data_IF_318702584993
#
_entry.id   IF_318702584993
#
_cell.length_a   1.000
_cell.length_b   1.000
_cell.length_c   1.000
_cell.angle_alpha   90.00
_cell.angle_beta   90.00
_cell.angle_gamma   90.00
#
_symmetry.space_group_name_H-M   'P 1'
#
loop_
_entity.id
_entity.type
_entity.pdbx_description
1 polymer ?
#
# COMPACT_ATOMS: atom_id res chain seq x y z
N UNK A 1 -0.63 7.62 -24.05
CA UNK A 1 -0.81 6.70 -22.26
C UNK A 1 -0.42 7.92 -21.52
N UNK A 2 -0.63 8.10 -20.04
CA UNK A 2 -1.12 8.54 -19.38
C UNK A 2 0.40 8.90 -18.44
N UNK A 3 0.92 9.65 -18.61
CA UNK A 3 2.39 9.96 -17.52
C UNK A 3 2.41 9.04 -16.62
N UNK A 4 1.34 9.42 -15.45
CA UNK A 4 0.83 8.90 -13.93
C UNK A 4 0.09 7.40 -13.97
N UNK A 5 0.33 7.12 -12.67
CA UNK A 5 -0.75 5.93 -13.05
C UNK A 5 -2.17 6.37 -12.18
N UNK A 6 -1.58 6.85 -11.11
CA UNK A 6 -2.81 7.26 -10.18
C UNK A 6 -2.02 8.98 -9.97
N UNK A 7 -3.43 10.00 -10.05
CA UNK A 7 -3.18 11.50 -9.21
C UNK A 7 -4.43 11.34 -8.77
N UNK A 8 -3.99 12.25 -7.45
CA UNK A 8 -5.22 12.59 -6.70
C UNK A 8 -4.65 14.23 -6.70
N UNK A 9 -5.83 15.28 -7.07
CA UNK A 9 -5.72 16.49 -7.19
C UNK A 9 -7.00 17.06 -5.87
N UNK A 10 -6.31 18.07 -5.64
CA UNK A 10 -6.99 18.82 -4.47
C UNK A 10 -8.22 18.22 -3.40
N UNK A 11 -7.44 17.47 -3.15
CA UNK A 11 -7.91 16.31 -2.08
C UNK A 11 -8.39 17.15 -0.93
N UNK A 12 -9.69 17.30 -0.38
CA UNK A 12 -10.39 17.82 1.17
C UNK A 12 -10.91 17.04 1.40
N UNK A 13 -10.46 16.49 2.60
CA UNK A 13 -11.27 15.65 3.79
C UNK A 13 -11.25 16.70 5.27
N UNK A 14 -13.03 16.89 5.74
CA UNK A 14 -12.81 16.76 7.05
C UNK A 14 -13.89 16.00 7.92
N UNK A 15 -13.35 16.18 9.24
CA UNK A 15 -13.51 15.60 10.22
C UNK A 15 -14.42 16.28 11.11
N UNK A 16 -15.24 15.91 12.27
CA UNK A 16 -15.93 16.82 12.98
C UNK A 16 -14.70 17.78 14.27
N UNK A 17 -14.05 18.90 13.61
CA UNK A 17 -13.58 19.78 14.81
C UNK A 17 -12.22 19.76 13.97
N UNK A 18 -11.91 18.90 12.66
CA UNK A 18 -10.53 19.18 12.07
C UNK A 18 -10.35 18.92 10.72
N UNK A 19 -10.04 19.84 10.25
CA UNK A 19 -9.71 19.63 8.33
C UNK A 19 -8.50 18.76 8.24
N UNK A 20 -8.43 17.65 7.80
CA UNK A 20 -7.32 16.52 7.87
C UNK A 20 -6.87 16.66 6.49
N UNK A 21 -7.19 17.07 5.36
CA UNK A 21 -6.73 17.42 4.39
C UNK A 21 -7.37 18.10 3.77
N UNK A 22 -6.38 19.31 3.15
CA UNK A 22 -6.42 20.49 2.55
C UNK A 22 -5.86 20.57 1.26
N UNK A 23 -6.78 20.69 0.04
CA UNK A 23 -5.99 20.79 -0.98
C UNK A 23 -5.11 19.93 -1.11
N UNK A 24 -5.01 18.95 -0.46
CA UNK A 24 -3.60 17.47 -0.88
C UNK A 24 -3.21 16.95 -2.07
N UNK A 25 -2.37 16.93 -2.37
CA UNK A 25 -2.08 15.63 -4.06
C UNK A 25 -0.99 15.04 -4.03
N UNK A 26 -1.05 13.99 -4.65
CA UNK A 26 -0.44 13.00 -4.71
C UNK A 26 -0.68 12.70 -5.80
N UNK A 27 0.64 12.19 -7.39
CA UNK A 27 0.60 11.53 -8.43
C UNK A 27 1.88 10.95 -8.44
N UNK A 28 1.83 9.28 -8.82
CA UNK A 28 2.12 8.33 -8.97
C UNK A 28 2.56 7.50 -10.49
N UNK A 29 3.80 7.34 -10.60
CA UNK A 29 4.00 6.81 -12.05
C UNK A 29 4.41 5.50 -11.84
N UNK A 30 3.91 5.13 -13.53
CA UNK A 30 4.06 3.32 -13.21
C UNK A 30 5.28 2.95 -12.73
N UNK A 31 5.79 2.00 -11.99
CA UNK A 31 7.28 1.16 -12.04
C UNK A 31 8.19 2.04 -11.17
N UNK A 32 7.32 3.11 -10.54
CA UNK A 32 8.44 3.90 -9.54
C UNK A 32 7.84 3.67 -8.25
N UNK A 33 8.83 3.42 -7.12
CA UNK A 33 8.35 4.18 -5.66
C UNK A 33 8.19 5.39 -5.18
N UNK A 34 7.30 6.00 -4.61
CA UNK A 34 6.39 7.12 -4.36
C UNK A 34 6.58 7.01 -2.80
N UNK A 35 7.83 7.91 -2.13
CA UNK A 35 7.96 8.47 -0.58
C UNK A 35 6.41 9.36 -0.11
N UNK A 36 5.85 9.11 0.41
CA UNK A 36 4.75 9.65 1.31
C UNK A 36 5.30 10.23 2.33
N UNK A 37 5.58 11.49 3.17
CA UNK A 37 6.18 12.03 4.23
C UNK A 37 5.69 12.99 4.83
N UNK A 38 5.92 13.54 6.05
CA UNK A 38 5.69 14.56 7.11
C UNK A 38 5.35 13.77 8.11
N UNK A 39 5.09 14.74 8.95
CA UNK A 39 4.77 14.45 10.83
C UNK A 39 3.80 13.76 11.14
N UNK A 40 3.25 13.63 12.49
CA UNK A 40 2.52 12.85 12.64
C UNK A 40 1.11 13.57 12.63
N UNK A 41 0.39 13.36 11.84
CA UNK A 41 -0.97 14.19 11.94
C UNK A 41 -0.88 15.02 10.75
N UNK A 42 0.21 14.91 9.90
CA UNK A 42 -0.16 15.50 8.30
C UNK A 42 -0.88 15.48 7.35
N UNK A 43 -1.94 14.41 7.71
CA UNK A 43 -2.51 13.64 6.83
C UNK A 43 -2.48 12.81 5.89
N UNK A 44 -1.19 12.06 5.99
CA UNK A 44 -0.99 10.84 5.46
C UNK A 44 -1.91 9.88 5.05
N UNK A 45 -2.01 9.50 6.61
CA UNK A 45 -2.81 8.19 6.29
C UNK A 45 -4.27 8.34 6.12
N UNK A 46 -4.99 9.44 6.30
CA UNK A 46 -6.38 10.16 5.89
C UNK A 46 -5.71 10.18 3.99
N UNK A 47 -5.51 10.49 3.39
CA UNK A 47 -5.02 10.84 1.84
C UNK A 47 -4.77 9.08 1.84
N UNK A 48 -4.55 8.32 1.78
CA UNK A 48 -4.21 6.82 2.02
C UNK A 48 -5.51 6.32 1.67
N UNK A 49 -6.36 6.79 2.87
CA UNK A 49 -7.37 5.83 3.18
C UNK A 49 -8.45 6.51 2.10
N UNK A 50 -8.94 7.77 1.73
CA UNK A 50 -9.32 8.31 0.83
C UNK A 50 -8.76 7.69 -0.76
N UNK A 51 -7.67 7.52 -1.18
CA UNK A 51 -6.88 6.88 -2.45
C UNK A 51 -7.42 4.99 -2.32
N UNK A 52 -8.08 4.52 -1.27
CA UNK A 52 -8.42 3.36 -0.92
C UNK A 52 -9.88 3.14 -0.61
N UNK A 53 -10.59 4.36 -0.79
CA UNK A 53 -12.13 4.63 -0.62
C UNK A 53 -12.69 3.86 0.72
N UNK A 54 -11.77 4.13 1.80
CA UNK A 54 -11.86 3.70 3.54
C UNK A 54 -12.84 5.01 3.74
N UNK A 55 -12.33 6.60 3.11
CA UNK A 55 -13.08 7.59 3.52
C UNK A 55 -13.58 8.26 1.70
N UNK A 56 -14.55 8.59 2.11
CA UNK A 56 -14.92 9.89 1.10
C UNK A 56 -14.24 10.87 1.25
N UNK A 57 -13.96 11.88 0.29
CA UNK A 57 -13.41 12.72 -0.40
C UNK A 57 -14.62 13.79 -0.17
N UNK A 58 -14.36 15.19 0.77
CA UNK A 58 -15.18 16.20 0.49
C UNK A 58 -15.00 16.83 -0.83
N UNK A 59 -13.99 17.16 -0.98
CA UNK A 59 -13.84 17.71 -2.40
C UNK A 59 -12.39 16.83 -2.80
N UNK A 60 -12.16 17.79 -4.39
CA UNK A 60 -11.15 16.76 -4.98
C UNK A 60 -11.30 15.46 -6.46
N UNK A 61 -10.43 15.38 -6.98
CA UNK A 61 -11.10 14.10 -7.60
C UNK A 61 -9.42 12.78 -7.87
N UNK A 62 -10.04 11.50 -8.23
CA UNK A 62 -8.89 10.88 -8.49
C UNK A 62 -9.02 10.43 -10.05
N UNK A 63 -7.85 10.38 -10.66
CA UNK A 63 -7.53 10.24 -11.87
C UNK A 63 -6.54 8.96 -11.71
N UNK A 64 -7.23 8.06 -12.58
CA UNK A 64 -6.74 6.78 -12.66
C UNK A 64 -6.40 6.35 -14.24
N UNK A 65 -5.09 5.74 -14.48
CA UNK A 65 -4.85 5.58 -15.99
C UNK A 65 -5.53 6.99 -16.74
N UNK A 66 -5.13 7.80 -15.96
CA UNK A 66 -6.07 9.02 -17.70
C UNK A 66 -7.22 9.33 -17.23
N UNK A 67 -8.00 8.73 -16.91
CA UNK A 67 -9.78 8.46 -16.16
C UNK A 67 -9.98 9.09 -15.04
N UNK A 68 -10.90 10.08 -14.84
CA UNK A 68 -11.44 10.39 -13.54
C UNK A 68 -12.37 9.11 -12.89
N UNK A 69 -12.46 9.00 -11.87
CA UNK A 69 -12.83 7.91 -11.04
C UNK A 69 -12.99 8.19 -9.83
N UNK A 70 -14.54 7.20 -9.41
CA UNK A 70 -14.98 7.56 -8.22
C UNK A 70 -14.55 6.28 -7.02
N UNK A 71 -13.66 6.30 -6.21
CA UNK A 71 -13.45 4.62 -5.37
C UNK A 71 -14.39 4.82 -4.66
N UNK A 72 -15.19 3.83 -4.32
CA UNK A 72 -16.97 3.60 -3.97
C UNK A 72 -16.40 3.23 -2.41
N UNK A 73 -15.48 2.13 -2.59
CA UNK A 73 -15.25 2.12 -1.22
C UNK A 73 -13.62 0.83 -1.60
N UNK A 74 -13.19 0.21 -0.54
CA UNK A 74 -11.61 -0.83 -0.52
C UNK A 74 -12.09 -2.19 -1.33
N UNK A 75 -13.58 -2.54 -1.33
CA UNK A 75 -13.47 -3.65 -2.76
C UNK A 75 -12.84 -2.97 -3.82
N UNK A 76 -13.94 -1.78 -4.46
CA UNK A 76 -13.71 -1.41 -5.64
C UNK A 76 -12.08 -0.83 -5.89
N UNK A 77 -11.58 -0.31 -5.07
CA UNK A 77 -10.11 -0.42 -5.05
C UNK A 77 -9.50 -1.13 -5.13
N UNK A 78 -9.02 -2.38 -4.67
CA UNK A 78 -8.80 -3.63 -5.50
C UNK A 78 -9.11 -4.13 -6.31
N UNK A 79 -10.52 -4.01 -6.85
CA UNK A 79 -10.89 -4.42 -7.87
C UNK A 79 -10.32 -3.72 -9.16
N UNK A 80 -10.37 -2.26 -8.89
CA UNK A 80 -9.18 -1.41 -9.93
C UNK A 80 -7.24 -2.08 -10.11
N UNK A 81 -7.11 -2.82 -8.86
CA UNK A 81 -5.58 -3.19 -8.50
C UNK A 81 -4.77 -2.32 -7.83
N UNK A 82 -5.80 -1.99 -6.98
CA UNK A 82 -5.22 -0.84 -6.00
C UNK A 82 -5.16 -1.55 -4.48
N UNK A 83 -4.06 -2.26 -3.99
CA UNK A 83 -3.59 -2.79 -2.69
C UNK A 83 -3.15 -1.66 -1.52
N UNK A 84 -3.61 -2.18 -0.49
CA UNK A 84 -2.84 -1.19 0.41
C UNK A 84 -2.44 -2.41 1.87
N UNK A 85 -1.52 -2.21 2.32
CA UNK A 85 -1.16 -3.29 3.50
C UNK A 85 -0.81 -2.21 4.49
N UNK A 86 -1.83 -1.98 6.01
CA UNK A 86 -1.68 -1.20 6.80
C UNK A 86 -0.87 -1.23 7.89
N UNK A 87 -0.57 -0.09 8.33
CA UNK A 87 -0.01 -0.13 9.87
C UNK A 87 -0.44 -0.98 11.17
N UNK A 88 -1.73 -1.31 11.06
CA UNK A 88 -1.87 -1.99 11.92
C UNK A 88 -2.39 -2.94 11.30
N UNK A 89 -2.05 -4.26 11.49
CA UNK A 89 -2.14 -5.71 10.86
C UNK A 89 -3.69 -5.93 11.51
N UNK A 90 -4.28 -6.68 10.44
CA UNK A 90 -5.64 -7.24 10.84
C UNK A 90 -5.73 -8.80 10.55
N UNK A 91 -4.70 -9.46 11.05
CA UNK A 91 -5.09 -11.21 10.77
C UNK A 91 -6.08 -11.71 11.30
N UNK A 92 -6.22 -12.90 10.92
CA UNK A 92 -7.28 -14.20 11.60
C UNK A 92 -6.13 -15.29 11.86
N UNK A 93 -5.49 -14.94 13.38
CA UNK A 93 -4.62 -16.17 13.38
C UNK A 93 -5.13 -17.77 13.69
N UNK A 94 -6.39 -17.80 13.94
CA UNK A 94 -6.80 -19.04 13.76
C UNK A 94 -6.96 -19.83 12.63
N UNK A 95 -6.84 -19.25 11.09
CA UNK A 95 -7.05 -19.31 9.85
C UNK A 95 -5.53 -19.66 9.29
N UNK A 96 -5.49 -20.54 8.42
CA UNK A 96 -4.12 -20.72 7.61
C UNK A 96 -3.83 -19.32 7.20
N UNK A 97 -2.45 -19.47 6.70
CA UNK A 97 -1.88 -18.83 5.95
C UNK A 97 -2.32 -18.17 4.13
N UNK A 98 -2.74 -19.37 3.69
CA UNK A 98 -3.54 -19.34 2.65
C UNK A 98 -4.57 -18.48 2.61
N UNK A 99 -5.40 -18.70 3.85
CA UNK A 99 -7.07 -18.30 3.93
C UNK A 99 -7.28 -16.69 4.07
N UNK A 100 -5.74 -16.54 4.63
CA UNK A 100 -5.64 -14.76 5.00
C UNK A 100 -4.95 -14.13 3.74
N UNK A 101 -4.34 -14.87 3.04
CA UNK A 101 -3.67 -14.27 1.87
C UNK A 101 -5.34 -14.08 0.66
N UNK A 102 -6.18 -14.58 0.85
CA UNK A 102 -7.21 -14.66 -0.18
C UNK A 102 -8.74 -14.53 0.61
N UNK A 103 -8.54 -13.88 2.10
CA UNK A 103 -9.59 -13.53 2.49
C UNK A 103 -9.96 -12.46 2.02
N UNK A 104 -12.29 -12.31 1.29
CA UNK A 104 -12.59 -11.88 0.98
C UNK A 104 -12.55 -11.97 -0.41
N UNK A 105 -11.40 -12.64 -1.46
CA UNK A 105 -11.71 -13.16 -2.82
C UNK A 105 -11.21 -14.93 -3.07
N UNK A 106 -12.27 -15.73 -2.19
CA UNK A 106 -11.72 -16.95 -2.31
C UNK A 106 -11.85 -17.31 -3.50
N UNK A 107 -11.22 -17.96 -4.56
CA UNK A 107 -11.31 -18.94 -5.03
C UNK A 107 -12.32 -19.73 -5.58
N UNK A 108 -13.68 -20.27 -6.39
CA UNK A 108 -14.80 -20.61 -6.39
C UNK A 108 -14.94 -21.59 -7.23
N UNK A 109 -15.56 -22.41 -7.15
CA UNK A 109 -15.80 -24.10 -8.12
C UNK A 109 -16.90 -23.56 -8.11
N UNK A 110 -18.06 -24.41 -9.00
CA UNK A 110 -19.53 -24.57 -9.30
C UNK A 110 -19.70 -26.13 -8.96
N UNK A 111 -20.30 -26.49 -8.45
CA UNK A 111 -21.18 -27.85 -8.35
C UNK A 111 -22.40 -27.91 -8.60
N UNK A 112 -22.59 -27.98 -10.07
CA UNK A 112 -24.29 -27.61 -10.65
C UNK A 112 -24.90 -26.54 -10.21
N UNK A 113 -25.69 -26.06 -9.71
CA UNK A 113 -26.38 -24.93 -8.56
C UNK A 113 -25.66 -24.02 -7.79
N UNK A 114 -24.98 -24.95 -6.77
CA UNK A 114 -24.26 -24.67 -5.45
C UNK A 114 -22.73 -24.16 -5.96
N UNK A 115 -21.77 -22.98 -5.87
CA UNK A 115 -21.01 -22.48 -5.84
C UNK A 115 -20.55 -22.64 -4.28
N UNK A 116 -18.84 -23.67 -4.29
CA UNK A 116 -17.89 -23.48 -2.69
C UNK A 116 -17.05 -23.13 -3.60
N UNK A 117 -15.88 -23.09 -2.00
CA UNK A 117 -14.97 -22.11 -2.31
C UNK A 117 -13.90 -23.45 -2.59
N UNK A 118 -12.93 -23.23 -3.63
CA UNK A 118 -12.05 -24.24 -4.12
C UNK A 118 -10.86 -23.90 -3.36
N UNK A 119 -10.77 -24.71 -2.31
CA UNK A 119 -9.07 -24.57 -1.07
C UNK A 119 -8.53 -25.70 -2.50
N UNK A 120 -8.31 -26.29 -3.08
CA UNK A 120 -7.09 -26.75 -3.58
C UNK A 120 -6.78 -25.88 -4.79
N UNK A 121 -7.37 -25.32 -5.37
CA UNK A 121 -6.97 -23.68 -5.65
C UNK A 121 -6.42 -23.05 -5.20
N UNK A 122 -7.05 -22.45 -4.47
CA UNK A 122 -6.62 -21.39 -2.68
C UNK A 122 -5.54 -21.41 -2.40
N UNK A 123 -4.82 -23.00 -2.31
CA UNK A 123 -3.42 -23.63 -1.52
C UNK A 123 -2.28 -23.30 -2.61
N UNK A 124 -2.77 -23.99 -3.87
CA UNK A 124 -1.85 -23.59 -5.10
C UNK A 124 -1.29 -22.37 -5.36
N UNK A 125 -2.42 -21.37 -5.18
CA UNK A 125 -2.52 -19.57 -5.46
C UNK A 125 -1.48 -19.46 -4.47
N UNK A 126 -1.80 -19.66 -3.10
CA UNK A 126 -1.17 -19.37 -1.78
C UNK A 126 0.18 -19.58 -2.22
N UNK A 127 0.62 -20.95 -2.52
CA UNK A 127 1.65 -21.08 -2.68
C UNK A 127 2.68 -21.10 -3.40
N UNK A 128 2.35 -20.31 -4.53
CA UNK A 128 2.68 -19.18 -6.21
C UNK A 128 3.36 -18.01 -5.35
N UNK A 129 2.51 -17.30 -4.87
CA UNK A 129 2.11 -16.22 -4.43
C UNK A 129 3.37 -15.89 -3.23
N UNK A 130 3.45 -16.76 -2.29
CA UNK A 130 4.61 -17.02 -1.38
C UNK A 130 5.84 -17.21 -1.70
N UNK A 131 6.06 -18.31 -3.02
CA UNK A 131 7.43 -18.35 -3.56
C UNK A 131 7.70 -16.90 -4.09
N UNK A 132 6.76 -16.26 -4.83
CA UNK A 132 6.70 -14.73 -5.34
C UNK A 132 7.41 -14.12 -4.89
N UNK A 133 7.12 -13.95 -3.63
CA UNK A 133 7.48 -12.77 -2.55
C UNK A 133 9.00 -13.49 -1.66
N UNK A 134 9.27 -14.50 -2.03
CA UNK A 134 10.43 -15.01 -1.46
C UNK A 134 10.48 -15.88 0.17
N UNK A 135 8.76 -15.80 0.15
CA UNK A 135 8.48 -16.76 1.76
C UNK A 135 8.45 -17.91 1.64
N UNK A 136 9.25 -18.71 2.40
CA UNK A 136 9.16 -20.44 2.51
C UNK A 136 8.55 -20.50 3.83
N UNK A 137 6.75 -20.47 3.54
CA UNK A 137 6.00 -20.58 4.46
C UNK A 137 5.10 -21.95 4.01
N UNK A 138 4.30 -22.92 4.73
CA UNK A 138 3.42 -23.34 4.42
C UNK A 138 2.08 -22.82 4.67
N UNK A 139 1.52 -22.92 3.29
CA UNK A 139 0.06 -22.27 3.51
C UNK A 139 -1.03 -22.95 4.41
N UNK A 140 -0.83 -24.39 4.31
CA UNK A 140 -1.76 -24.68 5.47
C UNK A 140 -1.28 -24.50 6.86
N UNK A 141 -0.37 -23.97 6.70
CA UNK A 141 -0.25 -23.59 8.57
C UNK A 141 -0.85 -22.84 9.17
N UNK A 142 -0.72 -22.48 10.70
CA UNK A 142 -2.11 -21.65 11.04
C UNK A 142 -1.35 -20.04 11.04
N UNK A 143 -1.79 -18.78 10.18
CA UNK A 143 -1.05 -17.98 10.59
C UNK A 143 -0.78 -17.16 11.79
N UNK A 144 -1.42 -17.58 13.27
CA UNK A 144 -0.90 -17.28 14.71
C UNK A 144 0.34 -18.20 15.12
N UNK A 145 1.11 -18.97 13.93
CA UNK A 145 2.16 -19.48 14.16
C UNK A 145 3.50 -19.09 13.97
N UNK A 146 2.86 -17.77 13.00
CA UNK A 146 4.05 -16.49 12.79
C UNK A 146 4.35 -15.76 14.01
N UNK A 147 5.72 -15.11 13.92
CA UNK A 147 6.24 -13.75 14.46
C UNK A 147 5.30 -12.72 13.65
N UNK A 148 4.86 -11.61 14.50
CA UNK A 148 4.23 -10.40 13.98
C UNK A 148 5.01 -9.80 12.80
N UNK A 149 6.41 -9.71 12.48
CA UNK A 149 7.20 -9.63 11.34
C UNK A 149 7.01 -10.55 10.40
N UNK A 150 6.82 -11.80 10.71
CA UNK A 150 5.89 -12.47 9.67
C UNK A 150 4.80 -12.43 8.63
N UNK A 151 4.18 -12.37 10.07
CA UNK A 151 2.72 -12.02 9.29
C UNK A 151 2.72 -10.87 8.95
N UNK A 152 3.31 -9.79 9.07
CA UNK A 152 3.42 -8.57 8.03
C UNK A 152 3.77 -9.38 6.22
N UNK A 153 5.08 -9.51 6.19
CA UNK A 153 5.42 -10.00 5.04
C UNK A 153 4.59 -10.95 4.22
N UNK A 154 3.41 -11.83 5.19
CA UNK A 154 1.88 -12.15 4.06
C UNK A 154 0.73 -11.23 3.93
N UNK A 155 1.27 -9.94 5.05
CA UNK A 155 0.03 -8.90 4.21
C UNK A 155 0.51 -8.41 3.25
N UNK A 156 2.01 -8.84 2.58
CA UNK A 156 2.56 -7.88 1.56
C UNK A 156 2.16 -8.79 0.53
N UNK A 157 2.39 -10.21 0.39
CA UNK A 157 1.79 -10.95 -0.15
C UNK A 157 0.42 -11.44 -0.68
N UNK A 158 -0.60 -10.96 0.41
CA UNK A 158 -1.91 -11.11 -0.14
C UNK A 158 -1.92 -9.86 -1.00
N UNK A 159 -1.33 -8.74 -0.55
CA UNK A 159 -1.41 -7.88 -1.57
C UNK A 159 -1.16 -7.99 -3.01
N UNK A 160 0.10 -8.95 -3.18
CA UNK A 160 0.38 -8.96 -4.48
C UNK A 160 -0.26 -9.91 -5.33
N UNK A 161 -0.82 -10.82 -3.98
CA UNK A 161 -1.78 -11.92 -4.74
C UNK A 161 -3.25 -11.46 -5.43
N UNK A 162 -3.21 -9.96 -5.08
CA UNK A 162 -4.66 -9.31 -5.77
C UNK A 162 -3.88 -8.99 -7.59
N UNK A 163 -3.08 -8.96 -7.99
CA UNK A 163 -2.24 -8.62 -9.02
C UNK A 163 -2.70 -7.09 -9.21
N UNK A 164 -1.82 -5.86 -7.59
CA UNK A 164 -2.20 -5.15 -8.29
C UNK A 164 -0.84 -4.23 -8.72
N UNK A 165 -1.57 -3.16 -9.31
CA UNK A 165 -0.69 -2.02 -9.86
C UNK A 165 -0.40 -0.92 -9.45
N UNK A 166 -1.33 -0.42 -8.02
CA UNK A 166 -0.83 0.18 -7.23
C UNK A 166 -0.82 -0.56 -5.71
N UNK A 167 0.61 -0.57 -5.08
CA UNK A 167 0.28 -0.74 -3.22
C UNK A 167 0.91 0.32 -2.44
N UNK A 168 -0.11 0.35 -1.69
CA UNK A 168 0.63 1.35 -0.55
C UNK A 168 0.73 0.50 0.76
N UNK A 169 1.93 0.84 1.20
CA UNK A 169 2.78 0.86 2.01
C UNK A 169 2.81 1.67 3.17
N UNK A 170 2.12 1.12 4.11
CA UNK A 170 2.03 2.21 5.86
C UNK A 170 2.94 2.10 6.58
N UNK A 171 4.18 2.52 6.89
CA UNK A 171 5.16 2.03 7.50
C UNK A 171 5.41 0.20 7.57
N UNK A 172 5.72 -0.39 6.34
CA UNK A 172 5.75 -1.37 6.35
C UNK A 172 7.11 -2.52 7.09
N UNK A 173 7.53 -1.22 7.79
CA UNK A 173 9.18 -1.83 8.07
C UNK A 173 9.42 -1.80 10.33
N UNK A 174 7.97 -1.27 10.82
CA UNK A 174 7.61 -1.02 11.96
C UNK A 174 7.83 -2.16 12.86
N UNK A 175 7.81 -3.53 12.55
CA UNK A 175 7.96 -4.45 13.36
C UNK A 175 8.70 -5.46 12.53
N UNK A 176 9.88 -5.17 11.58
CA UNK A 176 10.75 -5.81 11.08
C UNK A 176 12.42 -5.71 11.41
N UNK A 177 13.05 -7.03 11.68
CA UNK A 177 14.03 -6.57 11.62
C UNK A 177 14.99 -6.53 10.70
N UNK A 178 16.48 -6.34 10.71
CA UNK A 178 17.05 -5.69 9.44
C UNK A 178 17.04 -6.46 8.06
N UNK A 179 17.34 -7.99 8.75
CA UNK A 179 17.03 -8.78 7.55
C UNK A 179 15.68 -8.66 6.72
N UNK A 180 14.78 -8.58 7.46
CA UNK A 180 13.06 -8.82 7.15
C UNK A 180 13.08 -7.50 6.15
N UNK A 181 13.81 -6.28 6.56
CA UNK A 181 13.65 -5.01 5.84
C UNK A 181 14.29 -5.28 4.17
N UNK A 182 15.91 -5.92 4.29
CA UNK A 182 16.26 -6.03 3.16
C UNK A 182 15.54 -6.83 2.13
N UNK A 183 14.93 -8.11 2.82
CA UNK A 183 13.88 -9.26 2.28
C UNK A 183 12.60 -7.99 1.52
N UNK A 184 12.10 -6.74 2.30
CA UNK A 184 10.63 -6.54 1.89
C UNK A 184 11.22 -5.60 0.47
N UNK A 185 12.92 -4.45 0.93
CA UNK A 185 13.06 -4.01 -0.42
C UNK A 185 13.48 -4.90 -1.55
N UNK A 186 13.84 -5.90 -1.73
CA UNK A 186 14.29 -7.24 -2.94
C UNK A 186 12.42 -7.13 -3.40
N UNK A 187 11.40 -7.08 -2.60
CA UNK A 187 10.61 -7.40 -2.99
C UNK A 187 9.67 -6.37 -3.63
N UNK A 188 9.93 -5.10 -3.15
CA UNK A 188 9.22 -3.50 -3.61
C UNK A 188 10.15 -3.27 -4.90
N UNK A 189 11.62 -3.65 -5.20
CA UNK A 189 12.17 -3.82 -6.17
C UNK A 189 11.56 -4.72 -7.33
N UNK A 190 11.54 -5.75 -7.49
CA UNK A 190 10.93 -6.44 -8.56
C UNK A 190 9.31 -6.26 -8.94
N UNK A 191 8.54 -5.58 -7.59
CA UNK A 191 7.17 -5.50 -7.70
C UNK A 191 7.27 -4.04 -8.95
N UNK A 192 8.53 -3.16 -8.76
CA UNK A 192 8.69 -1.65 -9.46
C UNK A 192 9.07 -2.22 -10.59
N UNK A 193 10.04 -3.19 -10.72
CA UNK A 193 10.29 -3.71 -12.17
C UNK A 193 9.33 -4.42 -13.14
N UNK A 194 8.31 -4.77 -12.31
CA UNK A 194 7.13 -5.34 -12.93
C UNK A 194 5.90 -4.45 -13.15
N UNK A 195 6.79 -2.76 -12.68
CA UNK A 195 5.50 -1.76 -13.63
C UNK A 195 4.47 -1.23 -12.36
N UNK A 196 4.50 -2.01 -11.10
CA UNK A 196 3.58 -1.52 -10.18
C UNK A 196 4.30 -0.26 -9.48
N UNK A 197 3.22 1.02 -9.52
CA UNK A 197 3.57 1.90 -8.62
C UNK A 197 3.69 1.56 -7.05
N UNK A 198 4.12 2.15 -6.51
CA UNK A 198 4.26 1.46 -4.67
C UNK A 198 4.41 3.03 -4.09
N UNK A 199 3.77 3.90 -3.40
CA UNK A 199 3.38 4.29 -2.11
C UNK A 199 4.18 4.06 -0.67
N UNK A 200 4.79 4.87 -0.46
CA UNK A 200 6.22 4.28 0.67
C UNK A 200 5.61 5.09 1.84
N UNK A 201 5.08 4.91 2.73
CA UNK A 201 4.93 5.96 4.11
C UNK A 201 6.05 5.00 5.32
N UNK A 202 6.90 5.94 5.25
CA UNK A 202 7.75 5.90 6.63
C UNK A 202 8.07 7.08 6.90
N UNK A 203 8.77 7.25 8.96
CA UNK A 203 9.52 8.04 9.44
C UNK A 203 10.56 8.07 9.58
N UNK A 204 11.12 6.88 9.07
CA UNK A 204 13.13 6.33 8.64
C UNK A 204 13.71 6.89 7.29
N UNK A 205 13.95 8.02 7.59
CA UNK A 205 14.88 8.75 6.27
C UNK A 205 15.35 7.91 6.02
N UNK A 206 16.53 7.08 6.32
CA UNK A 206 17.66 6.56 5.45
C UNK A 206 16.95 5.26 4.47
N UNK A 207 15.63 4.83 4.55
CA UNK A 207 15.10 4.11 4.30
C UNK A 207 14.38 4.88 3.40
N UNK A 208 13.40 5.95 3.07
CA UNK A 208 13.03 6.93 2.67
C UNK A 208 14.28 7.22 0.92
N UNK A 209 15.30 7.61 1.46
CA UNK A 209 16.40 7.88 0.50
C UNK A 209 17.05 7.04 -0.07
N UNK A 210 17.00 5.57 -0.07
CA UNK A 210 17.47 4.22 -0.07
C UNK A 210 16.64 3.73 -1.64
N UNK A 211 14.91 4.01 -0.72
CA UNK A 211 14.18 2.99 -1.66
C UNK A 211 13.71 3.78 -2.63
N UNK A 212 13.41 5.09 -2.48
CA UNK A 212 12.40 5.86 -3.54
C UNK A 212 12.97 6.70 -4.89
N UNK A 213 11.82 6.96 -5.52
CA UNK A 213 12.64 7.91 -6.69
C UNK A 213 11.95 9.56 -6.64
N UNK A 214 10.51 9.10 -6.02
CA UNK A 214 10.19 10.42 -5.80
C UNK A 214 9.50 10.66 -3.85
N UNK A 215 9.37 12.27 -3.82
CA UNK A 215 9.00 12.17 -2.34
C UNK A 215 8.09 13.36 -2.35
N UNK A 216 6.88 13.50 -2.10
CA UNK A 216 6.16 13.88 -1.69
C UNK A 216 6.19 14.30 -0.06
N UNK A 217 6.09 15.40 0.13
CA UNK A 217 5.87 15.94 1.60
C UNK A 217 4.45 17.26 1.87
N UNK A 218 4.00 16.04 2.98
CA UNK A 218 2.93 16.62 3.22
C UNK A 218 3.04 17.76 5.21
N UNK A 219 2.46 18.58 5.29
CA UNK A 219 1.96 19.25 6.44
C UNK A 219 0.84 19.83 6.57
N UNK A 220 0.51 19.19 7.98
CA UNK A 220 -0.71 20.35 8.59
C UNK A 220 -1.65 20.11 7.48
N UNK A 221 -2.27 18.90 6.90
CA UNK A 221 -3.19 17.99 5.60
C UNK A 221 -2.72 18.88 4.53
N UNK A 222 -1.69 19.71 4.23
CA UNK A 222 -1.42 20.95 3.00
C UNK A 222 -0.11 19.67 2.05
N UNK A 223 -0.20 19.58 1.06
CA UNK A 223 0.82 19.76 0.20
C UNK A 223 1.88 20.64 -0.22
N UNK A 224 3.28 20.24 0.37
CA UNK A 224 4.12 21.19 0.27
C UNK A 224 4.89 20.96 -0.94
N UNK A 225 5.46 19.81 -1.43
CA UNK A 225 6.03 19.78 -2.89
C UNK A 225 6.48 18.26 -2.94
N UNK A 226 6.82 18.08 -3.95
CA UNK A 226 7.31 17.04 -4.53
C UNK A 226 8.52 16.61 -5.08
N UNK A 227 9.52 16.20 -4.88
CA UNK A 227 11.11 15.97 -5.46
C UNK A 227 11.62 14.84 -5.91
N UNK A 228 12.85 14.83 -6.18
CA UNK A 228 13.25 13.37 -6.95
C UNK A 228 14.09 13.54 -5.34
N UNK A 229 14.03 11.97 -5.54
CA UNK A 229 15.24 11.29 -3.93
C UNK A 229 16.04 11.53 -3.82
N UNK A 230 16.95 11.57 -5.38
CA UNK A 230 18.19 11.75 -5.03
C UNK A 230 18.51 13.33 -5.26
N UNK A 231 17.40 14.61 -5.14
CA UNK A 231 18.30 16.04 -5.02
C UNK A 231 17.91 16.21 -3.52
N UNK A 232 17.34 15.22 -2.96
CA UNK A 232 16.73 15.47 -1.36
C UNK A 232 18.07 14.81 -0.66
N UNK A 233 18.45 15.33 0.63
CA UNK A 233 19.28 15.18 2.17
C UNK A 233 18.36 15.17 3.40
N UNK A 234 18.45 14.55 4.02
CA UNK A 234 18.02 14.34 5.15
C UNK A 234 16.93 16.06 6.03
N UNK A 235 18.52 16.86 6.18
CA UNK A 235 18.15 17.94 6.42
C UNK A 235 16.90 18.87 5.48
N UNK A 236 17.19 18.40 4.40
CA UNK A 236 15.88 19.03 3.42
C UNK A 236 14.44 18.54 3.39
N UNK A 237 14.53 17.46 3.88
CA UNK A 237 13.54 16.86 4.00
C UNK A 237 12.95 17.30 5.14
N UNK A 238 13.81 17.42 6.36
CA UNK A 238 13.04 18.09 7.87
C UNK A 238 12.70 19.19 7.86
N UNK A 239 13.60 20.35 6.99
CA UNK A 239 13.26 21.44 6.67
C UNK A 239 12.07 21.65 6.00
N UNK A 240 11.62 20.93 4.94
CA UNK A 240 10.33 21.32 4.41
C UNK A 240 9.04 20.13 5.28
N UNK A 241 9.34 18.97 6.15
CA UNK A 241 8.46 18.85 7.07
C UNK A 241 7.45 19.72 8.09
N UNK A 242 8.80 20.80 8.94
CA UNK A 242 8.90 21.06 10.15
C UNK A 242 8.42 22.74 9.69
N UNK A 243 9.10 23.05 8.58
CA UNK A 243 8.65 24.46 8.32
C UNK A 243 9.42 25.39 8.57
N UNK A 244 10.67 25.05 8.92
CA UNK A 244 12.11 25.96 9.33
C UNK A 244 13.06 26.09 8.25
#
# INVERSE_FOLDING_TARGET
>A
MSEYRLEMRDVVKTFPGVKALNHAQLKLKPGTVHALMGENGAGKSTLMKCMFGIYHMDEGKVIYEGQEVQIKGPLDALNRGIAMVHQELQPIPERSIGENIYVGRYPTKKYGPVTVIDHDKMYADAAKVLKEVHLNYDPHAKLGTLSVSQMQLVEIAKAVSADCKVLILDEPTSSLTAAEVEALFTIVDELRAKGVSIVYISHKMDEILRISDEVTIMRDGHYIGTWDAKELTTDKIITQMVGR
#
